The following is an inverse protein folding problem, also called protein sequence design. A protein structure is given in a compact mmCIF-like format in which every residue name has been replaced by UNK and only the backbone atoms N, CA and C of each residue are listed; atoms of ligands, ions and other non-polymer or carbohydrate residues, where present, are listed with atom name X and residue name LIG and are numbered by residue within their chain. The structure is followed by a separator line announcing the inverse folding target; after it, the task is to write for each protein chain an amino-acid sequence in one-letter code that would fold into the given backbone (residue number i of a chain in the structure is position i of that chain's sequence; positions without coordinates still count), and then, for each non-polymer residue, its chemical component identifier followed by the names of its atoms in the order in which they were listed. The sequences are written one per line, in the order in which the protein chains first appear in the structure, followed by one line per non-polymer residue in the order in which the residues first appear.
data_IF_777856761066
#
_entry.id   IF_777856761066
#
_cell.length_a   1.000
_cell.length_b   1.000
_cell.length_c   1.000
_cell.angle_alpha   90.00
_cell.angle_beta   90.00
_cell.angle_gamma   90.00
#
_symmetry.space_group_name_H-M   'P 1'
#
loop_
_entity.id
_entity.type
_entity.pdbx_description
1 polymer ?
#
# COMPACT_ATOMS: atom_id res chain seq x y z
N UNK A 1 -1.27 15.51 -21.55
CA UNK A 1 -2.12 14.61 -20.98
C UNK A 1 -2.83 15.27 -19.96
N UNK A 2 -4.20 14.84 -19.77
CA UNK A 2 -5.36 15.18 -18.88
C UNK A 2 -5.40 14.80 -17.51
N UNK A 3 -5.07 15.33 -16.50
CA UNK A 3 -4.67 15.30 -15.35
C UNK A 3 -5.81 15.16 -14.59
N UNK A 4 -6.64 13.88 -14.34
CA UNK A 4 -7.92 13.84 -13.63
C UNK A 4 -7.76 13.45 -11.79
N UNK A 5 -7.89 14.11 -11.01
CA UNK A 5 -7.21 13.77 -9.52
C UNK A 5 -8.55 13.30 -9.04
N UNK A 6 -8.34 12.20 -7.91
CA UNK A 6 -9.47 11.58 -6.94
C UNK A 6 -10.53 10.93 -7.85
N UNK A 7 -10.59 10.40 -8.80
CA UNK A 7 -11.38 9.86 -10.10
C UNK A 7 -12.13 8.74 -9.53
N UNK A 8 -11.92 8.12 -8.29
CA UNK A 8 -12.72 6.97 -7.62
C UNK A 8 -14.44 7.85 -7.17
N UNK A 9 -14.13 9.07 -6.54
CA UNK A 9 -15.62 9.94 -6.59
C UNK A 9 -16.25 10.20 -7.94
N UNK A 10 -15.90 9.92 -8.64
CA UNK A 10 -16.78 10.52 -10.20
C UNK A 10 -17.13 8.94 -11.26
N UNK A 11 -17.13 8.36 -11.10
CA UNK A 11 -17.37 6.94 -11.67
C UNK A 11 -18.13 6.90 -13.38
N UNK A 12 -19.08 7.95 -13.37
CA UNK A 12 -19.54 8.19 -14.58
C UNK A 12 -18.93 8.76 -15.20
N UNK A 13 -17.13 9.25 -14.69
CA UNK A 13 -16.63 9.56 -15.89
C UNK A 13 -15.95 8.60 -16.88
N UNK A 14 -15.54 7.35 -15.92
CA UNK A 14 -15.39 6.25 -16.74
C UNK A 14 -15.49 5.90 -18.73
N UNK A 15 -16.67 5.73 -18.50
CA UNK A 15 -17.27 5.74 -19.89
C UNK A 15 -17.01 6.19 -20.89
N UNK A 16 -16.81 7.74 -20.67
CA UNK A 16 -16.50 8.88 -21.32
C UNK A 16 -14.89 9.09 -21.76
N UNK A 17 -14.00 8.71 -20.70
CA UNK A 17 -12.76 8.40 -20.62
C UNK A 17 -12.54 7.12 -21.70
N UNK A 18 -13.23 6.21 -21.46
CA UNK A 18 -13.11 5.01 -22.73
C UNK A 18 -13.42 5.53 -24.47
N UNK A 19 -14.59 6.28 -24.12
CA UNK A 19 -15.19 6.64 -25.32
C UNK A 19 -13.65 7.66 -25.87
N UNK A 20 -13.36 8.83 -25.50
CA UNK A 20 -12.41 9.44 -25.79
C UNK A 20 -10.89 8.64 -26.18
N UNK A 21 -10.84 7.49 -25.79
CA UNK A 21 -9.75 6.95 -25.64
C UNK A 21 -9.41 5.82 -27.02
N UNK A 22 -10.87 5.47 -27.34
CA UNK A 22 -11.13 4.58 -28.82
C UNK A 22 -11.82 5.55 -29.61
N UNK A 23 -11.87 6.71 -29.61
CA UNK A 23 -11.46 7.25 -30.61
C UNK A 23 -10.67 8.17 -31.54
N UNK A 24 -9.36 7.34 -30.63
CA UNK A 24 -7.51 7.83 -31.37
C UNK A 24 -6.69 6.67 -30.96
N UNK A 25 -5.83 6.52 -31.37
CA UNK A 25 -4.36 5.53 -31.14
C UNK A 25 -3.71 6.56 -30.21
N UNK A 26 -3.87 7.41 -30.38
CA UNK A 26 -2.72 8.21 -28.96
C UNK A 26 -2.89 7.50 -27.64
N UNK A 27 -1.86 7.93 -27.01
CA UNK A 27 -1.09 7.31 -25.96
C UNK A 27 -1.54 8.20 -24.98
N UNK A 28 -1.55 7.64 -23.75
CA UNK A 28 -1.32 8.84 -22.41
C UNK A 28 -2.06 10.38 -22.68
N UNK A 29 -4.05 10.14 -23.47
CA UNK A 29 -4.16 11.38 -23.47
C UNK A 29 -4.77 11.41 -22.16
N UNK A 30 -4.69 10.41 -20.97
CA UNK A 30 -5.37 10.91 -19.36
C UNK A 30 -4.23 10.45 -18.40
N UNK A 31 -4.30 11.03 -17.33
CA UNK A 31 -3.58 10.40 -15.85
C UNK A 31 -4.62 10.77 -15.51
N UNK A 32 -5.11 9.53 -14.43
CA UNK A 32 -5.79 9.10 -13.40
C UNK A 32 -5.51 9.11 -11.94
N UNK A 33 -5.39 9.85 -11.14
CA UNK A 33 -4.96 9.84 -9.93
C UNK A 33 -6.09 9.47 -8.86
N UNK A 34 -5.79 8.67 -7.58
CA UNK A 34 -6.93 8.33 -6.63
C UNK A 34 -6.31 7.31 -5.24
N UNK A 35 -6.25 7.47 -4.50
CA UNK A 35 -5.96 6.94 -2.69
C UNK A 35 -6.46 6.09 -2.56
N UNK A 36 -7.52 5.54 -3.10
CA UNK A 36 -8.37 4.39 -2.78
C UNK A 36 -8.00 3.44 -3.79
N UNK A 37 -7.38 2.61 -3.81
CA UNK A 37 -6.89 1.44 -4.61
C UNK A 37 -7.95 0.32 -5.40
N UNK A 38 -8.61 0.28 -4.22
CA UNK A 38 -9.53 -1.15 -4.23
C UNK A 38 -10.77 -0.47 -5.09
N UNK A 39 -11.08 0.63 -4.87
CA UNK A 39 -12.40 1.13 -5.09
C UNK A 39 -12.07 1.62 -6.94
N UNK A 40 -11.02 2.43 -6.96
CA UNK A 40 -10.57 2.82 -8.12
C UNK A 40 -10.42 1.42 -9.28
N UNK A 41 -9.78 0.46 -8.98
CA UNK A 41 -9.65 -1.07 -9.28
C UNK A 41 -10.53 -1.18 -9.93
N UNK A 42 -11.79 -1.51 -9.47
CA UNK A 42 -13.22 -2.27 -9.29
C UNK A 42 -13.92 -1.25 -10.55
N UNK A 43 -13.77 -0.31 -10.98
CA UNK A 43 -14.29 0.48 -12.14
C UNK A 43 -13.14 0.80 -13.23
N UNK A 44 -12.15 0.70 -13.13
CA UNK A 44 -10.98 0.69 -13.68
C UNK A 44 -10.78 -0.47 -14.72
N UNK A 45 -11.46 -1.71 -13.84
CA UNK A 45 -11.67 -3.06 -14.69
C UNK A 45 -12.29 -3.33 -15.64
N UNK A 46 -13.85 -2.53 -15.25
CA UNK A 46 -14.92 -2.84 -15.86
C UNK A 46 -14.99 -1.76 -16.64
N UNK A 47 -13.95 -0.84 -16.94
CA UNK A 47 -14.25 0.50 -18.02
C UNK A 47 -13.37 0.34 -18.99
N UNK A 48 -11.80 0.37 -18.47
CA UNK A 48 -10.44 0.55 -18.81
C UNK A 48 -9.95 -0.51 -19.51
N UNK A 49 -10.33 -1.77 -19.06
CA UNK A 49 -9.58 -2.70 -19.28
C UNK A 49 -8.77 -2.95 -20.89
N UNK A 50 -7.56 -3.36 -20.55
CA UNK A 50 -6.35 -3.12 -21.96
C UNK A 50 -6.27 -1.85 -22.44
N UNK A 51 -6.54 -0.82 -22.08
CA UNK A 51 -6.48 0.65 -22.48
C UNK A 51 -5.87 1.60 -21.51
N UNK A 52 -4.96 0.92 -20.25
CA UNK A 52 -4.75 1.72 -19.06
C UNK A 52 -3.23 0.77 -18.38
N UNK A 53 -2.82 1.74 -18.50
CA UNK A 53 -1.40 1.06 -17.61
C UNK A 53 -1.27 1.64 -15.72
N UNK A 54 -0.96 0.94 -14.77
CA UNK A 54 -1.32 0.78 -13.32
C UNK A 54 -0.18 1.02 -12.97
N UNK A 55 0.41 2.39 -12.48
CA UNK A 55 1.36 2.34 -11.34
C UNK A 55 0.85 2.75 -9.78
N UNK A 56 1.76 1.84 -9.09
CA UNK A 56 1.51 2.10 -7.15
C UNK A 56 2.88 3.14 -6.77
N UNK A 57 2.14 4.34 -6.56
CA UNK A 57 3.17 5.16 -5.73
C UNK A 57 3.11 4.57 -4.42
N UNK A 58 4.32 4.08 -4.08
CA UNK A 58 4.47 4.05 -2.89
C UNK A 58 5.38 5.17 -1.95
N UNK A 59 5.27 5.15 -0.57
CA UNK A 59 6.40 5.91 -0.06
C UNK A 59 7.81 5.69 -0.22
N UNK A 60 8.38 6.98 0.47
CA UNK A 60 10.10 6.98 0.10
C UNK A 60 10.74 5.70 0.74
N UNK A 61 11.31 5.46 -0.42
CA UNK A 61 12.37 4.31 -0.15
C UNK A 61 13.58 5.07 0.61
N UNK A 62 14.31 3.99 1.25
CA UNK A 62 15.62 4.62 2.07
C UNK A 62 16.85 5.17 1.29
N UNK A 63 16.43 5.02 -0.05
CA UNK A 63 17.65 5.77 -1.19
C UNK A 63 17.32 6.88 -1.21
N UNK A 64 15.90 7.31 -1.13
CA UNK A 64 15.23 8.71 -1.47
C UNK A 64 15.29 9.07 -0.51
N UNK A 65 14.91 8.80 0.95
CA UNK A 65 15.07 9.56 1.90
C UNK A 65 16.44 9.68 1.93
N UNK A 66 17.40 8.95 2.17
CA UNK A 66 19.02 9.22 1.98
C UNK A 66 19.53 10.11 1.13
N UNK A 67 18.99 10.38 -0.02
CA UNK A 67 19.31 11.28 -1.62
C UNK A 67 20.29 10.36 -2.23
N UNK A 68 20.29 9.22 -2.45
CA UNK A 68 20.58 8.09 -2.58
C UNK A 68 20.71 8.01 -4.47
N UNK A 69 21.25 8.03 -4.98
CA UNK A 69 20.77 7.74 -6.24
C UNK A 69 21.93 6.67 -6.85
N UNK A 70 20.22 5.73 -7.64
CA UNK A 70 21.26 4.31 -8.47
C UNK A 70 20.46 4.43 -9.32
N UNK A 71 20.34 4.39 -10.54
CA UNK A 71 19.16 4.56 -12.12
C UNK A 71 18.92 3.26 -12.54
N UNK A 72 19.68 2.26 -11.55
CA UNK A 72 19.54 1.10 -12.21
C UNK A 72 18.16 0.09 -11.50
N UNK A 73 17.63 -0.44 -12.26
CA UNK A 73 16.64 -1.62 -11.96
C UNK A 73 17.17 -2.72 -11.77
N UNK A 74 16.32 -3.03 -9.77
CA UNK A 74 16.76 -4.37 -9.12
C UNK A 74 16.99 -5.50 -10.15
N UNK A 75 17.81 -6.36 -10.17
CA UNK A 75 18.61 -7.39 -10.62
C UNK A 75 19.48 -8.15 -9.30
N UNK A 76 18.99 -8.66 -9.06
CA UNK A 76 19.89 -9.31 -7.95
C UNK A 76 21.30 -10.53 -8.40
N UNK A 77 22.44 -9.95 -9.12
CA UNK A 77 23.12 -10.62 -9.74
C UNK A 77 24.25 -9.65 -8.48
N UNK A 78 25.14 -10.67 -8.51
CA UNK A 78 26.54 -10.63 -8.01
C UNK A 78 27.44 -9.16 -8.39
N UNK A 79 26.90 -9.02 -9.93
CA UNK A 79 27.93 -7.35 -9.99
C UNK A 79 26.77 -6.27 -9.77
N UNK A 80 25.49 -6.62 -9.54
CA UNK A 80 24.54 -5.34 -9.17
C UNK A 80 24.85 -5.57 -7.55
N UNK A 81 25.15 -5.97 -6.63
CA UNK A 81 25.04 -5.94 -5.33
C UNK A 81 26.62 -5.63 -4.97
N UNK A 82 27.73 -5.43 -6.02
CA UNK A 82 28.79 -5.26 -5.83
C UNK A 82 28.73 -3.00 -6.31
N UNK A 83 28.50 -2.68 -7.36
CA UNK A 83 28.09 -1.73 -7.48
C UNK A 83 27.18 -1.06 -6.61
N UNK A 84 26.50 -1.45 -5.91
CA UNK A 84 25.23 -1.12 -5.38
C UNK A 84 26.23 -0.93 -4.00
N UNK A 85 26.71 -1.60 -3.46
CA UNK A 85 27.77 -1.69 -2.51
C UNK A 85 28.61 -0.44 -2.12
N UNK A 86 29.09 0.62 -3.49
CA UNK A 86 30.06 1.48 -3.76
C UNK A 86 29.09 2.58 -2.74
N UNK A 87 27.69 2.81 -3.02
CA UNK A 87 26.65 3.96 -2.34
C UNK A 87 26.17 3.72 -1.44
N UNK A 88 25.87 2.51 -1.23
CA UNK A 88 25.73 2.14 0.59
C UNK A 88 26.34 3.18 1.59
N UNK A 89 25.18 4.41 2.32
CA UNK A 89 25.62 4.75 3.34
C UNK A 89 25.27 3.68 4.83
N UNK A 90 26.14 3.69 5.56
CA UNK A 90 25.61 3.24 7.46
C UNK A 90 23.97 3.99 7.99
N UNK A 91 23.50 3.46 8.22
CA UNK A 91 22.57 3.63 9.18
C UNK A 91 23.00 4.18 10.57
N UNK A 92 23.54 5.58 10.25
CA UNK A 92 23.28 5.40 11.85
C UNK A 92 22.27 5.07 13.08
N UNK A 93 21.10 5.69 12.66
CA UNK A 93 20.31 5.11 13.83
C UNK A 93 18.84 4.48 12.94
N UNK A 94 18.79 3.08 12.52
CA UNK A 94 17.65 2.94 12.12
C UNK A 94 16.21 2.79 12.31
N UNK A 95 16.33 2.57 13.99
CA UNK A 95 15.04 2.98 14.40
C UNK A 95 14.35 4.54 14.55
N UNK A 96 15.09 5.56 14.14
CA UNK A 96 14.72 6.87 13.72
C UNK A 96 13.47 6.94 11.91
N UNK A 97 14.37 6.15 11.52
CA UNK A 97 13.49 5.59 10.52
C UNK A 97 12.58 4.70 10.52
N UNK A 98 12.21 3.84 10.84
CA UNK A 98 11.68 2.29 11.26
C UNK A 98 10.32 3.64 12.05
N UNK A 99 10.23 3.83 12.89
CA UNK A 99 9.22 5.09 13.49
C UNK A 99 8.86 5.94 12.83
N UNK A 100 9.38 6.77 12.09
CA UNK A 100 9.32 7.79 10.86
C UNK A 100 8.07 7.01 10.10
N UNK A 101 9.09 6.43 9.31
CA UNK A 101 8.03 5.55 8.55
C UNK A 101 8.80 5.90 6.75
N UNK A 102 8.02 6.04 6.18
CA UNK A 102 8.37 6.16 4.44
C UNK A 102 7.35 7.61 4.06
N UNK A 103 6.48 8.07 4.86
CA UNK A 103 5.52 9.11 4.15
C UNK A 103 6.44 10.45 4.24
N UNK A 104 6.50 11.07 3.12
CA UNK A 104 7.47 12.22 2.45
C UNK A 104 7.22 13.60 3.44
N UNK A 105 5.46 13.43 4.00
CA UNK A 105 5.36 14.61 4.82
C UNK A 105 6.16 14.60 5.99
N UNK A 106 6.81 13.63 6.75
CA UNK A 106 7.55 13.54 7.99
C UNK A 106 9.25 13.98 7.32
N UNK A 107 9.61 14.28 6.37
CA UNK A 107 10.96 14.19 6.10
C UNK A 107 10.89 15.84 5.16
N UNK A 108 9.89 16.51 4.94
CA UNK A 108 9.86 17.61 4.18
C UNK A 108 9.98 19.01 5.19
N UNK A 109 8.95 18.56 6.19
CA UNK A 109 8.82 19.59 7.67
C UNK A 109 9.58 18.80 8.65
N UNK A 110 9.42 19.46 9.88
CA UNK A 110 9.37 19.36 11.69
C UNK A 110 8.27 18.68 11.82
N UNK A 111 7.86 18.19 11.27
CA UNK A 111 6.16 17.20 11.67
C UNK A 111 6.33 16.42 13.05
N UNK A 112 5.70 16.09 13.75
CA UNK A 112 5.62 15.39 14.56
C UNK A 112 5.32 14.43 14.51
N UNK A 113 5.58 13.11 14.42
CA UNK A 113 5.51 11.94 13.39
C UNK A 113 4.13 10.94 14.94
N UNK A 114 4.39 11.51 15.94
CA UNK A 114 3.13 10.74 16.83
C UNK A 114 2.03 11.45 16.11
N UNK A 115 1.57 12.95 16.66
CA UNK A 115 0.12 13.39 15.77
C UNK A 115 0.24 13.16 14.37
N UNK A 116 0.99 12.64 13.46
CA UNK A 116 0.77 12.76 12.14
C UNK A 116 -0.35 11.18 12.08
N UNK A 117 0.65 10.46 12.64
CA UNK A 117 0.18 9.18 12.72
C UNK A 117 -1.16 8.67 13.35
N UNK A 118 -1.32 9.54 14.46
CA UNK A 118 -2.78 9.52 15.55
C UNK A 118 -3.80 10.08 14.81
N UNK A 119 -3.34 11.49 13.84
CA UNK A 119 -4.52 11.97 12.81
C UNK A 119 -4.57 11.04 11.53
N UNK A 120 -3.52 10.28 11.31
CA UNK A 120 -3.72 9.14 9.81
C UNK A 120 -4.27 7.80 10.67
N UNK A 121 -4.59 7.52 11.55
CA UNK A 121 -5.60 6.63 12.19
C UNK A 121 -7.07 6.99 12.20
N UNK A 122 -6.96 8.28 12.54
CA UNK A 122 -8.60 8.50 12.80
C UNK A 122 -9.08 9.01 11.71
N UNK A 123 -8.30 9.27 10.56
CA UNK A 123 -9.03 10.03 9.14
C UNK A 123 -9.37 8.71 8.39
N UNK A 124 -8.37 7.65 8.88
CA UNK A 124 -7.98 6.10 8.64
C UNK A 124 -9.34 5.47 8.23
N UNK A 125 -9.75 5.64 9.98
CA UNK A 125 -10.95 4.50 10.44
C UNK A 125 -11.89 5.20 9.85
N UNK A 126 -12.39 6.34 10.43
CA UNK A 126 -13.46 7.14 9.62
C UNK A 126 -13.60 7.30 8.00
N UNK A 127 -12.93 7.12 7.28
CA UNK A 127 -13.00 6.97 5.80
C UNK A 127 -12.87 5.53 5.11
N UNK A 128 -11.65 4.94 5.50
CA UNK A 128 -11.52 3.68 4.01
C UNK A 128 -11.79 3.03 4.74
N UNK A 129 -11.93 2.40 6.36
CA UNK A 129 -12.67 1.34 6.82
C UNK A 129 -13.74 1.34 7.14
N UNK A 130 -14.86 2.28 7.42
CA UNK A 130 -16.32 2.68 7.42
C UNK A 130 -16.91 2.36 6.16
N UNK A 131 -16.06 2.92 4.80
CA UNK A 131 -16.29 2.35 3.22
C UNK A 131 -16.18 0.84 3.20
N UNK A 132 -15.19 0.20 3.34
CA UNK A 132 -15.04 -0.63 2.73
C UNK A 132 -15.62 -1.99 4.05
N UNK A 133 -16.04 -1.70 5.01
CA UNK A 133 -16.15 -3.09 5.66
C UNK A 133 -17.60 -2.81 6.33
N UNK A 134 -17.89 -1.35 6.64
CA UNK A 134 -19.14 -1.44 7.89
C UNK A 134 -18.67 -1.83 9.06
N UNK A 135 -17.32 -1.61 9.55
CA UNK A 135 -17.05 -1.86 11.10
C UNK A 135 -17.97 -1.36 11.86
N UNK A 136 -18.64 -2.06 12.36
CA UNK A 136 -19.43 -1.21 13.70
C UNK A 136 -18.71 -1.14 15.17
N UNK A 137 -17.18 -1.79 15.23
CA UNK A 137 -16.95 -1.45 16.64
C UNK A 137 -15.41 -1.06 16.38
N UNK A 138 -15.40 0.10 16.09
CA UNK A 138 -14.12 1.11 15.73
C UNK A 138 -13.02 0.48 17.10
N UNK A 139 -13.36 -0.18 18.51
CA UNK A 139 -12.71 -0.22 19.39
C UNK A 139 -11.61 -1.37 18.77
N UNK A 140 -12.69 -2.26 18.70
CA UNK A 140 -11.93 -4.19 18.26
C UNK A 140 -11.19 -3.82 17.06
N UNK A 141 -11.56 -3.07 16.22
CA UNK A 141 -11.02 -2.58 14.83
C UNK A 141 -9.28 -2.20 15.52
N UNK A 142 -9.16 -0.72 16.64
CA UNK A 142 -8.02 -0.52 17.39
C UNK A 142 -7.34 -1.54 17.75
N UNK A 143 -7.83 -2.06 18.54
CA UNK A 143 -7.36 -3.64 19.09
C UNK A 143 -6.81 -4.46 18.15
N UNK A 144 -7.52 -4.96 17.28
CA UNK A 144 -6.98 -5.50 15.99
C UNK A 144 -5.75 -4.85 15.05
N UNK A 145 -5.97 -3.74 14.57
CA UNK A 145 -4.63 -2.91 14.50
C UNK A 145 -3.35 -3.08 15.49
N UNK A 146 -3.44 -2.73 17.05
CA UNK A 146 -2.40 -3.37 17.86
C UNK A 146 -2.07 -4.49 17.69
N UNK A 147 -2.74 -5.76 17.62
CA UNK A 147 -2.53 -6.66 17.73
C UNK A 147 -1.52 -7.02 16.51
N UNK A 148 -1.85 -6.51 15.12
CA UNK A 148 -1.15 -6.57 13.99
C UNK A 148 0.44 -5.42 14.07
N UNK A 149 0.00 -4.82 14.49
CA UNK A 149 1.65 -4.39 14.62
C UNK A 149 2.71 -4.90 15.57
N UNK A 150 2.32 -5.30 16.74
CA UNK A 150 3.01 -6.13 17.63
C UNK A 150 3.56 -7.53 16.79
N UNK A 151 2.61 -7.89 16.09
CA UNK A 151 3.40 -9.05 14.80
C UNK A 151 4.51 -8.90 13.96
N UNK A 152 4.47 -7.92 13.49
CA UNK A 152 5.26 -7.34 13.06
C UNK A 152 6.63 -7.96 12.55
N UNK A 153 6.86 -8.34 11.49
CA UNK A 153 8.13 -9.30 11.51
C UNK A 153 7.59 -10.84 12.20
N UNK A 154 6.39 -11.14 12.31
CA UNK A 154 6.51 -12.94 12.66
C UNK A 154 5.45 -13.64 12.08
N UNK A 155 5.10 -14.66 11.82
CA UNK A 155 4.65 -15.41 11.74
C UNK A 155 3.03 -15.04 12.15
N UNK A 156 2.27 -14.47 11.11
CA UNK A 156 0.68 -14.69 10.92
C UNK A 156 0.10 -15.43 11.52
N UNK A 157 -0.73 -15.38 12.45
CA UNK A 157 -1.54 -16.59 12.76
C UNK A 157 -3.10 -15.44 13.40
N UNK A 158 -4.24 -15.93 12.17
CA UNK A 158 -5.59 -15.37 12.79
C UNK A 158 -6.47 -14.96 14.12
N UNK A 159 -6.07 -16.70 14.26
CA UNK A 159 -6.75 -16.96 15.42
C UNK A 159 -6.25 -16.75 17.09
N UNK A 160 -4.78 -15.76 16.88
CA UNK A 160 -4.09 -15.46 17.94
C UNK A 160 -4.50 -13.95 17.77
N UNK A 161 -4.40 -13.26 16.44
CA UNK A 161 -4.66 -12.11 16.21
C UNK A 161 -6.46 -11.28 16.62
N UNK A 162 -7.44 -12.87 16.27
CA UNK A 162 -8.92 -12.77 16.40
C UNK A 162 -8.89 -12.58 18.18
N UNK A 163 -8.21 -13.44 18.86
CA UNK A 163 -8.20 -13.56 20.05
C UNK A 163 -8.17 -12.43 20.99
N UNK A 164 -7.12 -11.68 20.42
CA UNK A 164 -6.39 -10.40 21.50
C UNK A 164 -7.41 -9.13 21.34
N UNK A 165 -8.30 -9.18 19.64
CA UNK A 165 -9.09 -8.27 18.68
C UNK A 165 -10.18 -7.99 19.87
N UNK A 166 -10.83 -9.79 20.09
CA UNK A 166 -12.23 -10.11 21.02
C UNK A 166 -12.87 -9.92 19.24
N UNK A 167 -12.56 -10.61 18.27
CA UNK A 167 -13.40 -10.99 17.20
C UNK A 167 -13.29 -12.51 16.81
N UNK A 168 -14.09 -12.88 15.51
CA UNK A 168 -13.88 -14.27 14.80
C UNK A 168 -12.57 -13.92 13.64
N UNK A 169 -12.10 -15.45 13.76
CA UNK A 169 -11.15 -15.38 12.96
C UNK A 169 -11.11 -15.04 11.52
N UNK A 170 -12.24 -15.52 11.09
CA UNK A 170 -13.05 -14.64 9.85
C UNK A 170 -12.92 -13.40 9.63
N UNK A 171 -13.55 -12.57 10.44
CA UNK A 171 -13.01 -11.19 10.66
C UNK A 171 -11.94 -10.93 10.82
N UNK A 172 -11.04 -11.64 11.51
CA UNK A 172 -9.44 -10.81 11.63
C UNK A 172 -9.17 -10.74 9.97
N UNK A 173 -9.46 -12.16 9.54
CA UNK A 173 -8.64 -12.35 8.00
C UNK A 173 -9.04 -11.68 7.09
N UNK A 174 -10.89 -11.01 6.76
CA UNK A 174 -11.18 -10.08 6.32
C UNK A 174 -10.25 -8.91 6.46
N UNK A 175 -10.22 -8.15 7.75
CA UNK A 175 -9.40 -6.87 8.39
C UNK A 175 -8.49 -6.91 7.71
N UNK A 176 -7.31 -7.69 7.67
CA UNK A 176 -6.18 -8.10 7.67
C UNK A 176 -6.29 -7.64 5.67
N UNK A 177 -7.08 -8.09 5.10
CA UNK A 177 -6.77 -8.14 3.47
C UNK A 177 -7.43 -6.45 3.67
N UNK A 178 -7.86 -5.86 3.97
CA UNK A 178 -8.59 -4.39 4.13
C UNK A 178 -7.15 -3.41 4.23
N UNK A 179 -6.37 -4.02 5.48
CA UNK A 179 -4.71 -3.30 6.08
C UNK A 179 -4.10 -3.76 4.54
N UNK A 180 -4.38 -5.29 3.74
CA UNK A 180 -2.75 -5.23 2.97
C UNK A 180 -3.63 -4.16 0.98
N UNK A 181 -4.80 -4.53 1.28
CA UNK A 181 -5.43 -3.23 0.26
C UNK A 181 -5.03 -2.05 0.18
N UNK A 182 -4.92 -1.69 1.69
CA UNK A 182 -4.70 -0.10 1.58
C UNK A 182 -3.43 0.14 2.04
N UNK A 183 -2.55 -0.60 1.90
CA UNK A 183 -0.69 -0.81 1.74
C UNK A 183 -0.52 -0.52 3.15
N UNK A 184 -0.80 -1.03 3.93
CA UNK A 184 -0.67 -0.47 5.30
C UNK A 184 0.25 -1.52 6.01
N UNK A 185 0.16 -2.72 5.68
CA UNK A 185 0.61 -4.20 5.75
C UNK A 185 0.89 -4.56 4.56
N UNK A 186 2.22 -5.65 4.69
CA UNK A 186 2.46 -6.59 3.56
C UNK A 186 2.81 -7.82 3.94
N UNK A 187 2.21 -8.74 3.16
CA UNK A 187 1.91 -10.16 3.97
C UNK A 187 3.24 -10.77 3.07
N UNK A 188 4.38 -10.92 3.44
CA UNK A 188 5.68 -11.66 3.00
C UNK A 188 5.07 -13.27 2.74
N UNK A 189 4.98 -13.64 1.29
CA UNK A 189 4.89 -15.14 0.98
C UNK A 189 5.86 -15.87 1.32
N UNK A 190 5.83 -17.46 1.87
CA UNK A 190 6.82 -17.65 1.86
C UNK A 190 7.58 -18.48 0.29
N UNK A 191 8.79 -18.33 0.52
CA UNK A 191 9.31 -18.58 -0.45
C UNK A 191 9.48 -20.29 -0.82
N UNK A 192 9.07 -20.51 -2.04
CA UNK A 192 9.00 -21.97 -2.40
C UNK A 192 9.27 -22.60 -4.08
N UNK A 193 10.20 -23.42 -4.41
CA UNK A 193 10.51 -23.06 -5.50
C UNK A 193 9.43 -24.41 -6.26
N UNK A 194 8.09 -24.33 -5.53
CA UNK A 194 7.38 -25.04 -6.47
C UNK A 194 6.01 -24.58 -6.39
N UNK A 195 5.90 -24.13 -7.50
CA UNK A 195 4.43 -23.27 -7.77
C UNK A 195 3.29 -23.90 -7.02
N UNK A 196 3.18 -24.67 -7.27
CA UNK A 196 1.80 -25.72 -6.36
C UNK A 196 2.11 -25.37 -4.43
N UNK A 197 3.20 -25.73 -4.38
CA UNK A 197 3.78 -25.02 -2.89
C UNK A 197 3.22 -23.84 -2.71
N UNK A 198 3.36 -22.65 -3.08
CA UNK A 198 2.93 -21.19 -3.41
C UNK A 198 1.86 -21.35 -3.00
N UNK A 199 0.98 -22.27 -4.05
CA UNK A 199 -0.48 -22.00 -3.74
C UNK A 199 -1.59 -22.37 -2.43
N UNK A 200 -0.55 -23.53 -2.24
CA UNK A 200 -1.39 -24.57 -0.45
C UNK A 200 -1.04 -23.92 0.82
N UNK A 201 -0.06 -22.26 0.60
CA UNK A 201 0.11 -22.54 2.03
C UNK A 201 -0.17 -20.74 2.03
N UNK A 202 -0.98 -20.63 1.36
CA UNK A 202 -1.83 -18.91 1.81
C UNK A 202 -2.95 -19.28 2.83
#
# INVERSE_FOLDING_TARGET
PLILDEVQYIQELFPYIKMACDETDQKGLFSLTGSQSFHLMKHVSESLAGRIAIFELAGLSMREIMGISFDRPFIPTEEYIKERGKTVKPYQNIWYYIHRGSYPALYDNEMDWQLFYSSYVQTYLSRDVNDLTKVKDHMKFMRFLTAMAVRSGQLLNYAKVAEQADISAATAKEWTSILEASGLIYILQPFSNSALRRAIKT
#
